data_IF_043716472169
#
_entry.id   IF_043716472169
#
_cell.length_a   1.000
_cell.length_b   1.000
_cell.length_c   1.000
_cell.angle_alpha   90.00
_cell.angle_beta   90.00
_cell.angle_gamma   90.00
#
_symmetry.space_group_name_H-M   'P 1'
#
loop_
_entity.id
_entity.type
_entity.pdbx_description
1 polymer ?
#
# COMPACT_ATOMS: atom_id res chain seq x y z
N UNK A 1 -60.86 -4.47 11.42
CA UNK A 1 -60.21 -5.55 11.40
C UNK A 1 -58.61 -4.99 10.88
N UNK A 2 -57.82 -5.61 11.63
CA UNK A 2 -55.85 -5.37 11.35
C UNK A 2 -55.93 -5.95 9.65
N UNK A 3 -56.00 -5.47 9.25
CA UNK A 3 -55.74 -5.82 7.52
C UNK A 3 -54.49 -6.59 7.06
N UNK A 4 -54.35 -8.06 7.44
CA UNK A 4 -53.48 -9.03 7.39
C UNK A 4 -52.06 -8.49 6.50
N UNK A 5 -51.45 -8.02 5.92
CA UNK A 5 -50.16 -8.17 5.11
C UNK A 5 -49.34 -9.62 5.36
N UNK A 6 -49.48 -10.36 3.95
CA UNK A 6 -48.46 -11.50 4.04
C UNK A 6 -47.47 -11.20 3.31
N UNK A 7 -46.16 -11.70 3.33
CA UNK A 7 -45.67 -11.52 2.46
C UNK A 7 -44.61 -12.34 1.58
N UNK A 8 -43.99 -12.32 0.49
CA UNK A 8 -43.89 -12.56 -1.02
C UNK A 8 -44.52 -14.48 -0.97
N UNK A 9 -43.49 -14.92 -0.28
CA UNK A 9 -43.87 -16.55 0.02
C UNK A 9 -45.00 -16.87 1.04
N UNK A 10 -45.48 -16.23 1.67
CA UNK A 10 -46.67 -16.34 2.39
C UNK A 10 -47.65 -16.10 1.54
N UNK A 11 -47.60 -14.76 0.73
CA UNK A 11 -48.42 -14.34 -0.18
C UNK A 11 -48.95 -15.79 -1.56
N UNK A 12 -48.07 -16.54 -1.57
CA UNK A 12 -48.05 -17.65 -2.85
C UNK A 12 -48.83 -18.42 -1.77
N UNK A 13 -48.27 -19.23 -1.43
CA UNK A 13 -48.94 -20.55 -0.46
C UNK A 13 -50.45 -19.84 -0.32
N UNK A 14 -50.54 -18.80 0.39
CA UNK A 14 -52.34 -18.61 0.68
C UNK A 14 -53.00 -18.52 -0.76
N UNK A 15 -52.77 -18.13 -1.95
CA UNK A 15 -53.32 -18.24 -2.83
C UNK A 15 -53.42 -19.66 -3.67
N UNK A 16 -52.37 -19.82 -3.37
CA UNK A 16 -52.53 -21.40 -4.15
C UNK A 16 -53.79 -22.26 -3.56
N UNK A 17 -53.16 -22.54 -1.27
CA UNK A 17 -54.28 -23.06 -0.84
C UNK A 17 -55.19 -22.60 -1.06
N UNK A 18 -55.99 -21.12 -1.16
CA UNK A 18 -57.50 -20.29 -1.18
C UNK A 18 -57.46 -21.13 -2.44
N UNK A 19 -57.05 -21.30 -3.53
CA UNK A 19 -57.74 -21.33 -4.97
C UNK A 19 -57.70 -23.14 -4.94
N UNK A 20 -56.93 -24.17 -4.66
CA UNK A 20 -57.32 -25.35 -4.01
C UNK A 20 -58.81 -25.43 -3.83
N UNK A 21 -59.09 -24.49 -2.68
CA UNK A 21 -59.89 -24.89 -1.35
C UNK A 21 -60.83 -24.30 -2.36
N UNK A 22 -61.44 -23.76 -2.97
CA UNK A 22 -62.24 -22.81 -3.68
C UNK A 22 -62.63 -24.05 -4.78
N UNK A 23 -61.40 -24.34 -5.31
CA UNK A 23 -62.26 -25.19 -6.67
C UNK A 23 -62.33 -26.71 -6.77
N UNK A 24 -62.14 -27.12 -5.60
CA UNK A 24 -61.88 -28.16 -5.05
C UNK A 24 -61.13 -28.80 -6.30
N UNK A 25 -59.69 -28.50 -5.99
CA UNK A 25 -58.73 -28.91 -7.11
C UNK A 25 -57.58 -29.84 -6.73
N UNK A 26 -56.69 -30.25 -7.61
CA UNK A 26 -55.65 -31.12 -7.45
C UNK A 26 -54.92 -30.83 -6.30
N UNK A 27 -54.62 -31.67 -5.31
CA UNK A 27 -53.54 -31.92 -4.33
C UNK A 27 -52.21 -32.05 -4.54
N UNK A 28 -52.00 -33.12 -5.23
CA UNK A 28 -50.40 -33.21 -5.75
C UNK A 28 -50.16 -31.97 -6.79
N UNK A 29 -50.55 -31.23 -7.71
CA UNK A 29 -50.42 -29.88 -8.08
C UNK A 29 -50.17 -28.95 -7.21
N UNK A 30 -50.98 -28.89 -6.71
CA UNK A 30 -50.47 -27.91 -5.67
C UNK A 30 -49.24 -27.71 -4.53
N UNK A 31 -49.02 -29.08 -4.63
CA UNK A 31 -47.35 -29.94 -3.69
C UNK A 31 -46.52 -29.66 -4.45
N UNK A 32 -46.06 -29.83 -5.89
CA UNK A 32 -45.26 -29.54 -6.87
C UNK A 32 -45.19 -28.17 -6.39
N UNK A 33 -46.54 -27.56 -7.00
CA UNK A 33 -46.39 -25.67 -7.11
C UNK A 33 -45.65 -24.96 -5.64
N UNK A 34 -45.59 -25.38 -4.86
CA UNK A 34 -44.82 -24.98 -3.73
C UNK A 34 -43.90 -26.06 -2.97
N UNK A 35 -43.61 -26.98 -3.96
CA UNK A 35 -42.45 -27.71 -3.10
C UNK A 35 -42.25 -28.39 -1.90
N UNK A 36 -43.94 -28.64 -1.94
CA UNK A 36 -44.34 -29.67 -0.55
C UNK A 36 -44.90 -30.73 -0.80
N UNK A 37 -44.57 -31.41 0.65
CA UNK A 37 -45.51 -32.83 0.75
C UNK A 37 -47.38 -32.50 0.49
N UNK A 38 -47.82 -33.48 -0.19
CA UNK A 38 -49.46 -33.55 0.23
C UNK A 38 -49.74 -33.60 1.58
N UNK A 39 -49.02 -34.32 2.56
CA UNK A 39 -49.37 -34.04 3.81
C UNK A 39 -49.56 -32.60 4.48
N UNK A 40 -48.38 -31.51 4.01
CA UNK A 40 -48.31 -30.02 4.42
C UNK A 40 -49.15 -29.68 3.65
N UNK A 41 -49.31 -29.68 2.31
CA UNK A 41 -50.76 -29.51 1.87
C UNK A 41 -52.18 -29.55 2.68
N UNK A 42 -52.52 -30.55 2.94
CA UNK A 42 -53.62 -30.95 3.82
C UNK A 42 -53.78 -30.43 5.42
N UNK A 43 -52.56 -30.16 6.02
CA UNK A 43 -52.58 -29.29 6.84
C UNK A 43 -52.39 -27.38 6.90
N UNK A 44 -52.47 -27.23 5.17
CA UNK A 44 -52.33 -26.13 4.95
C UNK A 44 -53.95 -25.74 4.64
N UNK A 45 -54.41 -26.86 4.04
CA UNK A 45 -55.98 -27.05 4.07
C UNK A 45 -56.81 -26.43 5.37
N UNK A 46 -56.21 -27.78 6.21
CA UNK A 46 -56.91 -27.24 7.48
C UNK A 46 -57.05 -26.25 8.35
N UNK A 47 -55.39 -25.75 8.06
CA UNK A 47 -55.23 -24.18 8.76
C UNK A 47 -56.05 -23.12 8.07
N UNK A 48 -55.50 -22.97 7.20
CA UNK A 48 -56.74 -22.08 6.27
C UNK A 48 -58.30 -22.24 6.62
N UNK A 49 -58.57 -23.27 6.56
CA UNK A 49 -60.56 -23.40 7.11
C UNK A 49 -60.50 -22.93 8.43
N UNK A 50 -59.36 -23.09 8.96
CA UNK A 50 -59.60 -22.80 10.73
C UNK A 50 -59.60 -21.39 11.19
N UNK A 51 -57.98 -20.83 10.31
CA UNK A 51 -57.54 -19.64 10.66
C UNK A 51 -57.54 -18.40 9.68
N UNK A 52 -58.43 -18.54 7.86
CA UNK A 52 -58.16 -18.19 7.38
C UNK A 52 -56.84 -17.94 6.27
N UNK A 53 -56.85 -16.21 6.26
CA UNK A 53 -55.33 -15.88 5.79
C UNK A 53 -54.10 -15.67 6.84
N UNK A 54 -54.58 -15.24 8.24
CA UNK A 54 -53.32 -15.50 9.01
C UNK A 54 -52.63 -17.32 9.56
N UNK A 55 -53.06 -18.03 9.00
CA UNK A 55 -52.24 -19.01 9.11
C UNK A 55 -50.88 -19.23 8.43
N UNK A 56 -50.99 -18.10 7.41
CA UNK A 56 -49.48 -18.57 6.50
C UNK A 56 -48.76 -17.65 6.54
N UNK A 57 -49.04 -16.52 7.99
CA UNK A 57 -48.36 -15.50 8.71
C UNK A 57 -46.92 -16.56 9.45
N UNK A 58 -46.04 -16.35 8.98
CA UNK A 58 -44.89 -17.48 9.87
C UNK A 58 -45.14 -17.12 11.42
N UNK A 59 -45.02 -18.31 12.27
CA UNK A 59 -44.99 -18.24 13.39
C UNK A 59 -43.66 -17.14 13.99
N UNK A 60 -42.69 -17.62 13.31
CA UNK A 60 -41.39 -16.52 14.19
C UNK A 60 -41.30 -15.23 13.53
N UNK A 61 -42.41 -14.43 12.96
CA UNK A 61 -42.54 -13.17 12.41
C UNK A 61 -42.63 -12.02 13.69
N UNK A 62 -41.47 -11.61 13.75
CA UNK A 62 -41.31 -10.23 14.32
C UNK A 62 -40.90 -11.25 16.14
N UNK A 63 -40.19 -12.34 15.92
CA UNK A 63 -39.69 -12.77 17.31
C UNK A 63 -38.17 -12.62 17.00
N UNK A 64 -37.84 -12.02 18.27
CA UNK A 64 -36.18 -11.77 17.92
C UNK A 64 -35.61 -12.90 18.69
N UNK A 65 -34.50 -13.58 18.00
CA UNK A 65 -33.49 -14.48 18.39
C UNK A 65 -33.40 -14.46 20.16
N UNK A 66 -33.02 -15.52 20.91
CA UNK A 66 -32.74 -15.47 22.21
C UNK A 66 -31.26 -14.73 22.56
N UNK A 67 -30.40 -14.94 21.15
CA UNK A 67 -29.14 -14.55 20.95
C UNK A 67 -29.03 -12.71 20.60
N UNK A 68 -30.02 -12.15 20.45
CA UNK A 68 -29.90 -11.05 19.92
C UNK A 68 -29.35 -9.65 20.56
N UNK A 69 -28.50 -9.13 20.43
CA UNK A 69 -28.06 -8.33 20.80
C UNK A 69 -29.20 -7.19 21.77
N UNK A 70 -28.71 -6.91 23.08
CA UNK A 70 -29.72 -5.62 23.49
C UNK A 70 -29.07 -3.86 23.18
N UNK A 71 -29.98 -3.01 23.24
CA UNK A 71 -29.91 -2.13 22.63
C UNK A 71 -29.17 -1.28 23.18
N UNK A 72 -28.82 -1.86 24.48
CA UNK A 72 -27.68 -1.14 25.23
C UNK A 72 -26.35 -1.50 24.66
N UNK A 73 -26.03 -2.71 24.75
CA UNK A 73 -24.80 -3.61 23.93
C UNK A 73 -24.31 -2.99 22.46
N UNK A 74 -25.29 -2.78 21.73
CA UNK A 74 -25.65 -1.91 20.44
C UNK A 74 -24.81 -0.41 20.80
N UNK A 75 -25.34 0.14 21.14
CA UNK A 75 -24.99 1.63 21.68
C UNK A 75 -23.34 1.53 22.19
N UNK A 76 -23.46 0.46 22.88
CA UNK A 76 -22.13 0.47 24.00
C UNK A 76 -20.76 0.17 22.60
N UNK A 77 -21.45 -0.76 21.41
CA UNK A 77 -20.76 -1.26 20.31
C UNK A 77 -19.78 -0.14 19.73
N UNK A 78 -21.03 0.97 19.42
CA UNK A 78 -21.07 2.28 18.81
C UNK A 78 -20.04 3.09 19.56
N UNK A 79 -20.49 3.48 20.76
CA UNK A 79 -19.30 4.37 21.35
C UNK A 79 -18.24 3.83 21.53
N UNK A 80 -17.39 2.46 21.46
CA UNK A 80 -16.15 2.23 21.49
C UNK A 80 -16.12 2.43 19.72
N UNK A 81 -16.47 2.29 19.09
CA UNK A 81 -15.78 2.16 17.34
C UNK A 81 -15.95 4.09 16.96
N UNK A 82 -17.07 4.83 17.81
CA UNK A 82 -16.69 6.25 17.69
C UNK A 82 -15.35 6.84 18.38
N UNK A 83 -15.59 6.38 19.23
CA UNK A 83 -14.10 7.00 20.22
C UNK A 83 -12.72 6.21 20.31
N UNK A 84 -12.41 5.06 19.97
CA UNK A 84 -11.71 4.25 19.62
C UNK A 84 -10.77 4.05 17.91
N UNK A 85 -11.93 3.67 17.45
CA UNK A 85 -12.03 2.44 15.99
C UNK A 85 -12.38 3.48 14.91
N UNK A 86 -12.59 4.42 15.02
CA UNK A 86 -13.38 5.32 14.13
C UNK A 86 -13.16 5.49 12.92
N UNK A 87 -11.86 5.56 12.57
CA UNK A 87 -10.94 4.98 11.08
C UNK A 87 -10.40 3.75 10.66
N UNK A 88 -10.82 1.91 11.39
CA UNK A 88 -11.08 1.41 10.96
C UNK A 88 -12.53 0.61 10.03
N UNK A 89 -12.11 -0.35 9.17
CA UNK A 89 -12.93 -0.93 8.33
C UNK A 89 -13.72 -2.15 9.68
N UNK A 90 -15.30 -2.43 9.01
CA UNK A 90 -15.97 -3.13 10.11
C UNK A 90 -15.25 -4.41 10.36
N UNK A 91 -14.38 -5.52 9.38
CA UNK A 91 -13.35 -6.17 9.45
C UNK A 91 -12.38 -6.38 10.48
N UNK A 92 -11.72 -5.03 10.62
CA UNK A 92 -10.73 -4.86 11.01
C UNK A 92 -11.21 -4.64 12.80
N UNK A 93 -12.49 -3.56 12.59
CA UNK A 93 -12.80 -3.55 14.00
C UNK A 93 -13.49 -4.64 14.96
N UNK A 94 -13.95 -5.36 14.02
CA UNK A 94 -14.39 -6.51 14.39
C UNK A 94 -13.44 -7.38 15.31
N UNK A 95 -12.00 -7.62 15.06
CA UNK A 95 -10.89 -8.30 15.10
C UNK A 95 -10.62 -7.77 16.59
N UNK A 96 -10.48 -6.33 16.65
CA UNK A 96 -10.37 -5.88 17.88
C UNK A 96 -11.00 -5.53 18.94
N UNK A 97 -12.42 -5.65 18.72
CA UNK A 97 -13.37 -5.51 19.42
C UNK A 97 -13.28 -7.91 20.23
N UNK A 98 -12.78 -8.29 19.51
CA UNK A 98 -12.51 -10.02 19.80
C UNK A 98 -11.13 -9.37 21.03
N UNK A 99 -9.97 -8.69 20.27
CA UNK A 99 -8.75 -9.04 20.96
C UNK A 99 -8.74 -7.98 21.88
N UNK A 100 -9.25 -7.25 21.48
CA UNK A 100 -9.19 -5.93 23.36
C UNK A 100 -10.22 -5.47 23.83
N UNK A 101 -11.31 -6.11 23.17
CA UNK A 101 -12.38 -5.34 24.33
C UNK A 101 -13.27 -6.49 24.80
N UNK A 102 -12.80 -8.18 24.02
CA UNK A 102 -13.19 -9.07 24.44
C UNK A 102 -14.97 -9.38 23.93
N UNK A 103 -15.12 -8.40 23.13
CA UNK A 103 -16.45 -8.57 22.72
C UNK A 103 -16.20 -9.64 21.55
N UNK A 104 -17.03 -10.69 21.30
CA UNK A 104 -16.80 -11.60 19.65
C UNK A 104 -18.54 -11.91 19.36
N UNK A 105 -17.99 -10.62 17.96
CA UNK A 105 -19.21 -10.73 17.23
C UNK A 105 -18.50 -11.28 15.68
N UNK A 106 -19.79 -11.38 14.63
CA UNK A 106 -19.52 -11.68 13.18
C UNK A 106 -19.14 -10.00 12.60
N UNK A 107 -18.53 -10.24 11.75
CA UNK A 107 -18.45 -8.78 10.68
C UNK A 107 -19.92 -8.06 10.33
N UNK A 108 -20.88 -9.03 10.17
CA UNK A 108 -21.95 -8.15 9.67
C UNK A 108 -23.08 -8.32 10.54
N UNK A 109 -23.07 -8.77 11.83
CA UNK A 109 -23.67 -7.86 13.01
C UNK A 109 -23.16 -6.52 12.84
N UNK A 110 -21.68 -6.58 13.15
CA UNK A 110 -20.77 -5.07 13.21
C UNK A 110 -21.40 -4.16 12.19
N UNK A 111 -21.25 -4.91 11.01
CA UNK A 111 -22.18 -3.58 10.01
C UNK A 111 -23.15 -3.40 10.14
N UNK A 112 -23.98 -4.55 10.51
CA UNK A 112 -25.35 -3.93 10.54
C UNK A 112 -25.71 -3.20 11.70
N UNK A 113 -24.94 -3.16 12.78
CA UNK A 113 -25.22 -2.49 13.88
C UNK A 113 -24.61 -0.73 13.02
N UNK A 114 -23.75 -0.72 12.84
CA UNK A 114 -23.06 0.50 12.72
C UNK A 114 -24.17 1.41 11.54
N UNK A 115 -23.95 0.77 10.26
CA UNK A 115 -25.22 1.04 9.31
C UNK A 115 -26.38 1.46 9.98
N UNK A 116 -26.97 0.61 10.38
CA UNK A 116 -28.09 1.13 11.10
C UNK A 116 -28.45 2.35 12.05
N UNK A 117 -27.24 2.49 12.18
CA UNK A 117 -26.98 4.40 13.26
C UNK A 117 -26.31 5.20 11.79
N UNK A 118 -26.15 4.48 11.03
CA UNK A 118 -25.33 5.68 10.01
C UNK A 118 -24.05 6.16 9.74
N UNK A 119 -23.46 5.18 10.41
CA UNK A 119 -21.87 5.02 10.57
C UNK A 119 -21.30 4.12 9.61
N UNK A 120 -20.99 5.27 8.50
CA UNK A 120 -19.73 4.57 7.35
C UNK A 120 -18.50 3.92 7.90
N UNK A 121 -17.64 2.56 7.65
CA UNK A 121 -16.38 2.86 7.59
C UNK A 121 -15.65 3.48 6.30
N UNK A 122 -14.34 3.46 6.69
CA UNK A 122 -13.55 4.03 5.08
C UNK A 122 -13.95 3.36 4.32
N UNK A 123 -13.94 2.45 4.22
CA UNK A 123 -14.57 1.58 3.14
C UNK A 123 -15.07 1.42 1.75
N UNK A 124 -16.79 1.68 2.65
CA UNK A 124 -17.87 2.13 2.24
C UNK A 124 -17.51 3.01 1.05
N UNK A 125 -16.98 3.99 1.08
CA UNK A 125 -16.23 5.00 -0.40
C UNK A 125 -16.24 4.46 -1.26
N UNK A 126 -14.96 2.89 -1.16
CA UNK A 126 -14.69 2.95 -2.24
C UNK A 126 -15.58 1.56 -3.02
N UNK A 127 -16.59 1.19 -2.64
CA UNK A 127 -17.61 0.40 -2.82
C UNK A 127 -18.64 1.25 -4.48
N UNK A 128 -17.77 2.23 -4.85
CA UNK A 128 -18.43 3.44 -6.06
C UNK A 128 -18.06 2.58 -6.98
N UNK A 129 -16.92 1.83 -7.38
CA UNK A 129 -16.86 1.32 -8.61
C UNK A 129 -17.82 0.19 -9.40
N UNK A 130 -18.20 -0.40 -7.99
CA UNK A 130 -19.21 -1.89 -7.48
C UNK A 130 -20.76 -1.28 -7.57
N UNK A 131 -20.47 0.73 -7.49
CA UNK A 131 -22.17 0.73 -7.59
C UNK A 131 -22.06 0.68 -8.66
N UNK A 132 -21.02 1.89 -9.37
CA UNK A 132 -20.81 2.25 -10.97
C UNK A 132 -21.00 1.34 -12.04
N UNK A 133 -20.91 0.09 -11.72
CA UNK A 133 -20.78 -1.03 -12.38
C UNK A 133 -22.42 -1.52 -12.39
N UNK A 134 -23.17 -1.49 -11.48
CA UNK A 134 -24.77 -2.30 -10.88
C UNK A 134 -25.51 -0.80 -11.69
N UNK A 135 -24.70 0.09 -11.92
CA UNK A 135 -25.62 0.93 -11.82
C UNK A 135 -25.93 0.98 -13.49
N UNK A 136 -24.63 1.00 -14.64
CA UNK A 136 -24.08 0.64 -15.87
C UNK A 136 -24.83 -0.96 -16.67
N UNK A 137 -25.30 -1.82 -15.65
CA UNK A 137 -25.87 -2.96 -15.91
C UNK A 137 -27.17 -2.85 -15.66
N UNK A 138 -27.83 -2.15 -15.05
CA UNK A 138 -29.30 -1.60 -15.12
C UNK A 138 -29.94 -0.67 -16.23
N UNK A 139 -28.47 0.34 -16.41
CA UNK A 139 -28.70 1.63 -17.93
C UNK A 139 -28.70 0.36 -19.32
N UNK A 140 -28.07 -0.58 -18.76
CA UNK A 140 -27.52 -1.67 -20.52
C UNK A 140 -29.17 -2.35 -20.48
N UNK A 141 -29.64 -2.86 -19.21
CA UNK A 141 -30.98 -3.55 -19.36
C UNK A 141 -32.11 -2.69 -20.32
N UNK A 142 -32.02 -0.85 -19.68
CA UNK A 142 -33.14 -0.15 -20.05
C UNK A 142 -32.50 0.34 -21.32
N UNK A 143 -31.51 0.36 -21.99
CA UNK A 143 -31.23 0.86 -23.67
C UNK A 143 -31.84 -0.28 -24.56
N UNK A 144 -32.55 0.63 -25.22
CA UNK A 144 -32.90 0.47 -26.61
C UNK A 144 -32.33 -0.04 -28.04
N UNK A 145 -31.40 0.48 -28.13
CA UNK A 145 -30.14 0.01 -29.53
C UNK A 145 -29.12 -0.51 -29.15
N UNK A 146 -29.15 -1.18 -29.88
CA UNK A 146 -27.51 -2.10 -30.11
C UNK A 146 -26.23 -1.13 -30.04
N UNK A 147 -26.17 -0.01 -30.60
CA UNK A 147 -25.20 0.90 -30.57
C UNK A 147 -24.68 1.18 -28.97
N UNK A 148 -26.22 1.75 -27.81
CA UNK A 148 -26.25 2.35 -26.44
C UNK A 148 -25.66 1.04 -26.04
N UNK A 149 -25.79 -0.29 -25.86
CA UNK A 149 -25.76 -1.53 -25.47
C UNK A 149 -24.30 -1.54 -25.09
N UNK A 150 -23.65 -1.71 -26.79
CA UNK A 150 -22.53 -1.41 -27.18
C UNK A 150 -21.52 -0.38 -26.45
N UNK A 151 -21.72 0.61 -26.15
CA UNK A 151 -21.00 2.05 -25.41
C UNK A 151 -21.02 1.56 -23.98
N UNK A 152 -22.58 1.18 -23.27
CA UNK A 152 -22.69 1.53 -22.14
C UNK A 152 -21.48 -0.53 -21.60
N UNK A 153 -21.27 -1.06 -22.64
CA UNK A 153 -20.76 -2.64 -22.24
C UNK A 153 -19.37 -2.04 -22.47
N UNK A 154 -19.12 -1.23 -23.27
CA UNK A 154 -17.44 -0.74 -23.58
C UNK A 154 -17.28 -0.03 -22.14
N UNK A 155 -17.92 0.70 -21.14
CA UNK A 155 -18.02 1.40 -20.11
C UNK A 155 -17.78 0.39 -19.37
N UNK A 156 -18.44 -0.70 -19.05
CA UNK A 156 -18.72 -1.92 -17.96
C UNK A 156 -16.83 -3.07 -18.28
N UNK A 157 -16.81 -2.40 -19.36
CA UNK A 157 -15.17 -3.40 -19.33
C UNK A 157 -14.63 -2.22 -19.10
N UNK A 158 -14.40 -1.12 -19.42
CA UNK A 158 -12.83 -0.22 -18.86
C UNK A 158 -13.15 -0.69 -17.29
N UNK A 159 -14.40 -0.55 -16.90
CA UNK A 159 -14.74 -0.75 -15.26
C UNK A 159 -13.84 -2.13 -14.75
N UNK A 160 -13.80 -3.21 -15.70
CA UNK A 160 -13.13 -4.40 -15.45
C UNK A 160 -11.80 -4.54 -15.74
N UNK A 161 -10.56 -4.22 -15.31
CA UNK A 161 -9.66 -4.64 -15.52
C UNK A 161 -9.63 -6.70 -16.03
N UNK A 162 -9.37 -6.73 -17.05
CA UNK A 162 -9.42 -8.50 -16.88
C UNK A 162 -8.09 -8.69 -17.29
N UNK A 163 -7.21 -8.46 -16.38
CA UNK A 163 -5.53 -8.81 -16.54
C UNK A 163 -5.55 -10.27 -16.35
N UNK A 164 -4.61 -10.66 -16.62
CA UNK A 164 -3.96 -12.43 -16.48
C UNK A 164 -3.79 -12.43 -15.32
N UNK A 165 -4.45 -13.53 -14.89
CA UNK A 165 -3.69 -13.59 -13.78
C UNK A 165 -2.36 -14.49 -13.82
N UNK A 166 -1.37 -13.68 -12.81
CA UNK A 166 0.00 -14.45 -13.17
C UNK A 166 0.13 -15.21 -12.01
N UNK A 167 0.13 -16.82 -12.11
CA UNK A 167 0.19 -17.77 -11.38
C UNK A 167 1.14 -17.76 -10.54
N UNK A 168 1.32 -18.49 -8.73
CA UNK A 168 2.00 -17.92 -8.18
C UNK A 168 3.89 -18.81 -8.15
N UNK A 169 4.74 -18.22 -8.05
CA UNK A 169 6.30 -18.70 -7.58
C UNK A 169 5.86 -20.49 -6.80
N UNK A 170 6.56 -21.54 -6.75
CA UNK A 170 6.53 -22.64 -6.32
C UNK A 170 7.05 -22.88 -5.05
N UNK A 171 8.36 -22.18 -5.06
CA UNK A 171 9.55 -21.81 -4.19
C UNK A 171 9.38 -20.59 -2.98
N UNK A 172 9.48 -20.62 -1.88
CA UNK A 172 10.06 -19.22 -0.71
C UNK A 172 11.19 -18.64 -1.30
N UNK A 173 11.52 -17.66 -1.61
CA UNK A 173 12.63 -16.72 -1.92
C UNK A 173 12.71 -16.77 -3.70
N UNK A 174 11.88 -17.53 -4.26
CA UNK A 174 11.82 -17.37 -6.15
C UNK A 174 11.88 -15.75 -6.62
N UNK A 175 11.03 -15.40 -5.74
CA UNK A 175 10.25 -14.34 -6.44
C UNK A 175 9.51 -13.16 -5.32
N UNK A 176 10.84 -12.43 -4.80
CA UNK A 176 10.22 -11.34 -3.76
C UNK A 176 9.78 -10.13 -4.74
N UNK A 177 8.39 -9.55 -4.38
CA UNK A 177 8.35 -8.09 -4.56
C UNK A 177 8.14 -7.40 -3.92
N UNK A 178 8.73 -6.42 -4.55
CA UNK A 178 9.37 -4.88 -3.60
C UNK A 178 9.25 -3.60 -3.88
N UNK A 179 8.37 -3.08 -3.01
CA UNK A 179 8.18 -1.82 -3.29
C UNK A 179 7.70 -0.56 -2.18
N UNK A 180 7.73 0.63 -2.62
CA UNK A 180 7.71 1.27 -1.83
C UNK A 180 6.01 2.17 -1.63
N UNK A 181 5.49 2.88 -0.42
CA UNK A 181 4.40 3.36 -0.64
C UNK A 181 4.05 4.67 0.30
N UNK A 182 4.18 5.82 -0.54
CA UNK A 182 4.21 7.24 0.16
C UNK A 182 2.77 7.47 0.81
N UNK A 183 2.45 7.60 2.33
CA UNK A 183 1.37 7.50 2.27
C UNK A 183 0.72 8.12 4.02
N UNK A 184 -0.01 8.97 4.26
CA UNK A 184 -0.18 9.02 5.67
C UNK A 184 -0.50 8.48 6.68
N UNK A 185 0.86 7.83 7.05
CA UNK A 185 1.38 6.56 8.25
C UNK A 185 0.98 7.08 9.23
N UNK A 186 1.37 8.13 9.67
CA UNK A 186 1.34 8.63 11.07
C UNK A 186 0.47 9.72 10.93
N UNK A 187 -0.93 9.93 10.51
CA UNK A 187 -1.91 11.09 10.56
C UNK A 187 -1.50 12.16 9.63
N UNK A 188 -0.03 12.70 10.36
CA UNK A 188 0.03 14.08 9.57
C UNK A 188 1.20 14.79 8.42
N UNK A 189 1.90 13.64 8.38
CA UNK A 189 2.84 13.95 7.61
C UNK A 189 3.33 12.81 6.60
N UNK A 190 3.05 12.45 4.97
CA UNK A 190 3.83 11.56 4.25
C UNK A 190 5.06 11.10 4.73
N UNK A 191 5.12 9.54 4.78
CA UNK A 191 6.37 9.03 4.63
C UNK A 191 6.12 7.70 3.89
N UNK A 192 7.17 6.89 3.96
CA UNK A 192 7.31 6.42 3.02
C UNK A 192 7.50 4.66 3.78
N UNK A 193 6.56 3.93 3.33
CA UNK A 193 6.77 2.78 3.69
C UNK A 193 7.23 1.70 2.88
N UNK A 194 8.61 1.22 3.10
CA UNK A 194 9.01 0.54 2.18
C UNK A 194 8.47 -1.28 2.45
N UNK A 195 8.73 -2.57 1.68
CA UNK A 195 7.63 -3.65 1.71
C UNK A 195 8.17 -4.98 1.09
N UNK A 196 8.54 -5.61 1.33
CA UNK A 196 8.84 -6.90 0.25
C UNK A 196 8.01 -8.32 0.62
N UNK A 197 6.97 -8.25 0.06
CA UNK A 197 6.26 -9.73 -0.15
C UNK A 197 6.87 -11.29 -0.88
N UNK A 198 6.69 -12.13 -0.64
CA UNK A 198 7.13 -13.53 -0.75
C UNK A 198 5.91 -13.85 -2.39
N UNK A 199 6.55 -13.88 -3.27
CA UNK A 199 5.42 -14.66 -4.44
C UNK A 199 4.78 -15.61 -3.69
N UNK A 200 5.14 -16.65 -3.93
CA UNK A 200 4.90 -17.94 -3.50
C UNK A 200 3.83 -18.37 -2.22
N UNK A 201 4.29 -17.80 -0.96
CA UNK A 201 3.60 -17.95 -0.10
C UNK A 201 3.00 -16.74 0.51
N UNK A 202 3.16 -15.54 0.05
CA UNK A 202 2.69 -14.57 0.13
C UNK A 202 2.71 -13.99 1.97
N UNK A 203 3.65 -14.45 1.97
CA UNK A 203 4.20 -13.66 3.84
C UNK A 203 4.65 -12.31 3.19
N UNK A 204 4.74 -11.56 4.16
CA UNK A 204 5.56 -10.43 4.18
C UNK A 204 6.93 -10.78 5.24
N UNK A 205 7.65 -10.09 4.12
CA UNK A 205 9.29 -10.72 4.71
C UNK A 205 9.69 -9.36 5.12
N UNK A 206 10.07 -8.01 5.10
CA UNK A 206 10.10 -7.35 5.57
C UNK A 206 9.52 -5.94 5.10
N UNK A 207 9.31 -5.00 6.04
CA UNK A 207 8.74 -3.64 6.16
C UNK A 207 9.75 -2.67 6.65
N UNK A 208 9.69 -1.71 6.48
CA UNK A 208 10.66 -0.74 6.67
C UNK A 208 10.11 0.95 6.35
N UNK A 209 9.94 1.66 7.31
CA UNK A 209 9.74 3.22 7.31
C UNK A 209 11.19 4.17 6.90
N UNK A 210 10.56 4.75 6.17
CA UNK A 210 11.72 5.94 5.75
C UNK A 210 10.88 7.36 5.43
N UNK A 211 12.03 8.58 5.70
CA UNK A 211 11.07 9.75 5.99
C UNK A 211 10.71 10.24 4.22
N UNK A 212 11.18 9.62 3.12
CA UNK A 212 11.14 9.39 1.41
C UNK A 212 10.72 7.94 1.55
N UNK A 213 10.65 7.34 -0.08
CA UNK A 213 11.38 6.78 -0.79
C UNK A 213 12.62 6.51 -1.39
N UNK A 214 13.63 6.20 -0.83
CA UNK A 214 15.09 6.05 -0.77
C UNK A 214 15.62 5.19 -1.11
N UNK A 215 16.82 4.97 -2.01
CA UNK A 215 17.99 3.77 -1.62
C UNK A 215 18.36 3.21 -0.21
N UNK A 216 18.07 3.88 0.37
CA UNK A 216 18.36 3.75 1.97
C UNK A 216 16.93 3.06 2.71
N UNK A 217 16.00 3.36 2.04
CA UNK A 217 14.96 2.28 2.66
C UNK A 217 14.82 0.78 1.74
N UNK A 218 15.04 0.74 0.49
CA UNK A 218 15.53 -0.16 -0.03
C UNK A 218 16.73 -0.79 0.40
N UNK A 219 17.92 -0.64 0.82
CA UNK A 219 19.19 -1.18 1.15
C UNK A 219 18.63 -1.66 2.54
N UNK A 220 17.81 -1.38 3.23
CA UNK A 220 17.22 -1.89 4.52
C UNK A 220 16.92 -2.91 4.69
N UNK A 221 15.67 -2.76 4.00
CA UNK A 221 14.86 -3.96 3.39
C UNK A 221 15.93 -5.18 3.35
N UNK A 222 16.35 -5.04 1.90
CA UNK A 222 17.60 -6.15 1.60
C UNK A 222 18.36 -6.61 2.45
N UNK A 223 19.06 -5.67 3.44
CA UNK A 223 19.89 -6.42 4.22
C UNK A 223 19.31 -7.05 5.70
N UNK A 224 17.89 -6.92 5.82
CA UNK A 224 17.21 -7.61 6.68
C UNK A 224 16.97 -9.45 6.32
N UNK A 225 16.28 -8.88 4.49
CA UNK A 225 16.21 -10.12 4.07
C UNK A 225 17.21 -11.00 3.72
N UNK A 226 18.42 -10.34 3.70
CA UNK A 226 19.57 -11.08 3.46
C UNK A 226 20.41 -11.46 4.86
N UNK A 227 20.10 -10.88 6.15
CA UNK A 227 20.27 -11.15 7.09
C UNK A 227 19.54 -12.29 8.14
N UNK A 228 18.19 -12.80 7.98
CA UNK A 228 17.22 -13.25 7.99
C UNK A 228 16.77 -14.69 7.31
N UNK A 229 16.71 -14.28 6.03
CA UNK A 229 16.20 -15.46 5.36
C UNK A 229 17.91 -15.88 4.24
N UNK A 230 18.34 -14.97 3.93
CA UNK A 230 19.51 -14.98 2.73
C UNK A 230 19.27 -14.69 1.45
N UNK A 231 20.00 -15.33 0.53
CA UNK A 231 19.67 -14.43 -1.00
C UNK A 231 18.81 -15.14 -1.65
N UNK A 232 17.81 -14.28 -2.28
CA UNK A 232 16.61 -14.61 -2.67
C UNK A 232 17.14 -14.92 -4.31
N UNK A 233 16.31 -15.66 -5.11
CA UNK A 233 16.81 -15.79 -6.64
C UNK A 233 16.45 -14.40 -6.96
N UNK A 234 15.31 -13.93 -7.23
CA UNK A 234 15.07 -12.43 -7.84
C UNK A 234 14.10 -11.76 -7.03
N UNK A 235 14.41 -10.54 -7.53
CA UNK A 235 13.37 -9.27 -6.89
C UNK A 235 12.68 -8.58 -8.35
N UNK A 236 11.68 -8.63 -8.19
CA UNK A 236 10.27 -7.32 -8.80
C UNK A 236 10.04 -6.33 -8.27
N UNK A 237 10.30 -5.21 -8.98
CA UNK A 237 10.31 -3.77 -8.63
C UNK A 237 10.17 -3.01 -10.10
N UNK A 238 9.64 -1.85 -9.33
CA UNK A 238 8.80 -0.92 -10.66
C UNK A 238 10.17 -0.74 -11.29
N UNK A 239 10.04 -0.08 -12.24
CA UNK A 239 11.12 1.32 -13.22
C UNK A 239 11.26 2.20 -12.82
N UNK A 240 11.99 2.63 -11.41
CA UNK A 240 11.92 3.87 -10.74
C UNK A 240 13.53 4.29 -11.15
N UNK A 241 13.71 5.41 -10.56
CA UNK A 241 15.17 5.64 -11.04
C UNK A 241 16.65 5.06 -9.92
N UNK A 242 15.79 4.80 -8.69
CA UNK A 242 16.90 4.04 -7.89
C UNK A 242 16.98 2.02 -8.11
N UNK A 243 16.02 2.12 -9.05
CA UNK A 243 16.47 0.60 -9.79
C UNK A 243 16.89 0.43 -11.37
N UNK A 244 16.36 1.74 -11.93
CA UNK A 244 17.22 1.79 -13.61
C UNK A 244 17.33 2.86 -13.74
N UNK A 245 18.30 3.88 -14.16
CA UNK A 245 18.71 4.94 -14.92
C UNK A 245 18.61 4.91 -16.44
N UNK A 246 17.88 5.87 -17.25
CA UNK A 246 18.04 6.35 -18.48
C UNK A 246 18.69 7.54 -18.56
N UNK A 247 19.84 7.81 -19.38
CA UNK A 247 20.55 9.11 -19.68
C UNK A 247 19.63 9.88 -20.77
N UNK A 248 19.48 11.22 -20.07
CA UNK A 248 17.85 11.66 -21.37
C UNK A 248 18.47 12.07 -22.67
N UNK A 249 19.63 12.09 -23.07
CA UNK A 249 20.34 12.78 -24.09
C UNK A 249 20.67 11.75 -25.55
N UNK A 250 20.70 10.24 -25.38
CA UNK A 250 21.50 9.74 -26.58
C UNK A 250 20.16 8.95 -27.62
N UNK A 251 20.27 9.56 -28.72
CA UNK A 251 19.43 8.60 -29.51
C UNK A 251 19.42 7.37 -29.66
N UNK A 252 20.18 6.46 -29.43
CA UNK A 252 20.82 5.42 -29.44
C UNK A 252 20.49 4.50 -28.13
N UNK A 253 19.81 3.38 -28.77
CA UNK A 253 19.46 2.53 -27.55
C UNK A 253 20.64 2.24 -26.31
N UNK A 254 21.27 3.33 -25.21
CA UNK A 254 22.18 3.18 -24.79
C UNK A 254 21.90 2.13 -23.49
N UNK A 255 22.56 1.03 -23.45
CA UNK A 255 22.58 0.18 -21.95
C UNK A 255 22.32 0.65 -20.70
N UNK A 256 21.56 0.03 -20.15
CA UNK A 256 20.90 0.18 -19.01
C UNK A 256 21.84 0.51 -18.38
N UNK A 257 21.73 1.97 -17.55
CA UNK A 257 23.15 2.19 -16.81
C UNK A 257 22.28 1.37 -15.40
N UNK A 258 23.63 0.84 -14.78
CA UNK A 258 23.23 0.23 -13.75
C UNK A 258 22.96 0.86 -12.28
N UNK A 259 21.91 1.14 -11.81
CA UNK A 259 21.47 1.88 -10.80
C UNK A 259 22.44 1.30 -9.34
N UNK A 260 23.07 2.24 -8.06
CA UNK A 260 23.48 1.52 -7.02
C UNK A 260 22.91 0.62 -6.47
N UNK A 261 21.34 0.45 -6.49
CA UNK A 261 20.55 -0.63 -6.40
C UNK A 261 21.11 -2.07 -6.90
N UNK A 262 20.79 -1.91 -8.36
CA UNK A 262 20.69 -2.70 -9.42
C UNK A 262 22.81 -3.64 -9.37
N UNK A 263 23.56 -2.75 -9.12
CA UNK A 263 24.67 -3.19 -9.13
C UNK A 263 25.30 -4.17 -7.63
N UNK A 264 24.38 -3.54 -6.47
CA UNK A 264 24.32 -4.52 -5.31
C UNK A 264 23.88 -5.46 -5.64
N UNK A 265 22.44 -5.63 -6.21
CA UNK A 265 21.97 -6.85 -6.05
C UNK A 265 22.70 -7.97 -7.60
N UNK A 266 23.65 -6.96 -8.01
CA UNK A 266 24.13 -7.88 -9.08
C UNK A 266 25.43 -8.57 -8.71
N UNK A 267 26.20 -8.07 -7.70
CA UNK A 267 27.24 -8.70 -6.66
C UNK A 267 26.64 -9.70 -5.62
N UNK A 268 25.42 -9.43 -5.62
CA UNK A 268 24.84 -10.84 -4.62
C UNK A 268 24.13 -12.05 -5.52
N UNK A 269 24.19 -11.87 -6.88
CA UNK A 269 23.66 -12.70 -7.40
C UNK A 269 22.16 -12.52 -7.71
N UNK A 270 21.31 -11.86 -7.39
CA UNK A 270 19.63 -11.40 -7.33
C UNK A 270 19.76 -11.56 -8.73
N UNK A 271 19.13 -11.36 -9.67
CA UNK A 271 18.10 -11.14 -10.48
C UNK A 271 17.18 -9.94 -10.25
N UNK A 272 17.52 -8.96 -11.01
CA UNK A 272 16.22 -7.69 -10.88
C UNK A 272 15.33 -7.51 -11.76
N UNK A 273 14.16 -7.79 -11.89
CA UNK A 273 13.45 -7.46 -13.38
C UNK A 273 12.44 -6.72 -12.51
N UNK A 274 12.54 -5.45 -13.85
CA UNK A 274 11.53 -4.18 -13.20
C UNK A 274 10.68 -3.95 -14.59
N UNK A 275 9.85 -3.77 -14.45
CA UNK A 275 8.47 -3.10 -14.78
C UNK A 275 7.94 -1.79 -15.28
N UNK A 276 7.61 -1.15 -15.95
CA UNK A 276 6.24 -0.14 -15.75
C UNK A 276 4.84 -0.38 -16.02
N UNK A 277 4.90 -1.50 -15.89
CA UNK A 277 2.98 -2.30 -15.89
C UNK A 277 2.29 -2.39 -14.94
N UNK A 278 1.70 -1.78 -14.45
CA UNK A 278 0.90 -2.26 -12.84
C UNK A 278 1.12 -3.12 -12.16
N UNK A 279 0.52 -4.28 -13.36
CA UNK A 279 -0.03 -5.53 -12.98
C UNK A 279 1.48 -6.44 -12.74
N UNK A 280 2.59 -5.90 -12.91
CA UNK A 280 3.74 -6.24 -12.96
C UNK A 280 3.59 -7.15 -11.53
N UNK A 281 3.34 -6.69 -10.52
CA UNK A 281 3.70 -6.84 -9.05
C UNK A 281 2.43 -6.87 -8.12
N UNK A 282 1.14 -7.84 -9.02
CA UNK A 282 0.03 -7.53 -8.03
C UNK A 282 -0.01 -7.97 -6.46
N UNK A 283 0.95 -8.76 -5.93
CA UNK A 283 1.31 -9.08 -4.42
C UNK A 283 1.42 -8.02 -3.61
N UNK A 284 2.23 -7.49 -4.16
CA UNK A 284 2.68 -6.17 -3.14
C UNK A 284 1.81 -4.99 -2.87
N UNK A 285 0.91 -5.04 -4.85
CA UNK A 285 0.39 -3.75 -4.36
C UNK A 285 -1.04 -3.74 -4.03
N UNK A 286 -1.56 -5.38 -4.01
CA UNK A 286 -2.42 -5.69 -2.91
C UNK A 286 -1.93 -5.85 -1.47
N UNK A 287 -1.04 -5.57 -1.27
CA UNK A 287 -0.37 -5.76 0.55
C UNK A 287 -0.73 -4.52 0.87
N UNK A 288 -0.55 -3.55 0.17
CA UNK A 288 -0.12 -2.07 0.33
C UNK A 288 -2.03 -1.48 0.70
N UNK A 289 -2.67 -2.53 -0.21
CA UNK A 289 -3.93 -1.71 0.14
C UNK A 289 -4.42 -2.14 1.22
N UNK A 290 -4.30 -3.30 2.26
CA UNK A 290 -4.19 -3.40 3.35
C UNK A 290 -3.72 -3.01 4.20
N UNK A 291 -2.08 -3.31 4.52
CA UNK A 291 -1.63 -2.07 5.48
C UNK A 291 -1.88 -0.54 5.34
N UNK A 292 -2.36 0.13 4.17
CA UNK A 292 -3.18 1.17 4.13
C UNK A 292 -4.15 1.38 5.48
N UNK A 293 -4.91 0.01 5.14
CA UNK A 293 -6.03 0.16 6.04
C UNK A 293 -6.09 -0.35 7.62
N UNK A 294 -4.69 -0.83 8.26
CA UNK A 294 -4.01 -1.30 9.55
C UNK A 294 -3.14 -0.72 9.38
N UNK A 295 -2.46 -0.54 9.30
CA UNK A 295 -0.66 0.32 10.42
C UNK A 295 -1.18 1.75 10.57
N UNK A 296 -2.13 2.10 10.17
CA UNK A 296 -2.15 3.55 10.74
C UNK A 296 -3.22 3.78 12.17
N UNK A 297 -3.95 3.04 12.01
CA UNK A 297 -4.69 2.35 13.09
C UNK A 297 -3.95 1.97 13.82
N UNK A 298 -3.04 0.69 13.78
CA UNK A 298 -2.22 -0.06 14.71
C UNK A 298 -1.21 0.98 15.46
N UNK A 299 -0.62 1.32 14.81
CA UNK A 299 0.37 2.62 15.03
C UNK A 299 0.02 3.64 16.29
N UNK A 300 -1.81 4.07 15.74
CA UNK A 300 -2.33 5.04 16.54
C UNK A 300 -2.84 4.45 18.21
N UNK A 301 -3.00 3.37 18.02
CA UNK A 301 -3.18 2.53 19.02
C UNK A 301 -2.16 2.09 20.22
N UNK A 302 -1.13 1.92 19.23
CA UNK A 302 0.21 1.88 20.32
C UNK A 302 0.87 3.15 20.48
N UNK A 303 0.08 4.30 20.29
CA UNK A 303 0.83 5.72 20.45
C UNK A 303 2.11 5.97 20.21
N UNK A 304 2.39 5.42 18.50
CA UNK A 304 3.70 5.36 18.09
C UNK A 304 3.84 6.74 17.05
N UNK A 305 4.60 7.28 17.26
CA UNK A 305 4.32 8.89 16.45
C UNK A 305 5.80 9.18 15.54
N UNK A 306 6.90 8.12 15.95
CA UNK A 306 8.44 8.60 15.33
C UNK A 306 8.28 7.49 14.33
N UNK A 307 9.63 7.39 13.84
CA UNK A 307 9.66 6.46 12.35
C UNK A 307 10.48 5.32 12.93
N UNK A 308 11.34 5.82 14.20
CA UNK A 308 12.38 4.39 14.61
C UNK A 308 11.41 3.84 15.71
N UNK A 309 10.56 4.31 16.43
CA UNK A 309 9.95 3.38 17.08
C UNK A 309 8.67 2.51 16.45
N UNK A 310 8.26 3.22 15.18
CA UNK A 310 7.23 2.29 13.91
C UNK A 310 8.44 1.43 13.57
N UNK A 311 9.33 1.11 13.16
CA UNK A 311 10.28 0.25 12.66
C UNK A 311 10.47 -1.15 13.86
N UNK A 312 10.62 -0.38 15.05
CA UNK A 312 10.84 -1.32 16.12
C UNK A 312 9.18 -2.40 16.16
N UNK A 313 8.56 -1.78 16.08
CA UNK A 313 6.94 -2.51 16.09
C UNK A 313 6.82 -3.00 15.24
N UNK A 314 7.26 -2.83 14.10
CA UNK A 314 6.99 -3.88 12.61
C UNK A 314 7.38 -4.74 12.54
N UNK A 315 8.56 -4.85 13.42
CA UNK A 315 9.06 -6.46 13.82
C UNK A 315 8.10 -7.51 14.30
N UNK A 316 6.91 -7.07 15.18
CA UNK A 316 5.90 -7.82 15.58
C UNK A 316 5.10 -8.16 14.89
N UNK A 317 4.64 -6.81 14.18
CA UNK A 317 3.80 -6.43 13.50
C UNK A 317 3.83 -7.75 12.27
N UNK A 318 4.85 -7.76 11.64
CA UNK A 318 4.90 -8.44 10.69
C UNK A 318 4.37 -9.96 11.06
N UNK A 319 5.04 -10.76 12.10
CA UNK A 319 4.95 -12.05 12.80
C UNK A 319 3.15 -12.15 13.19
N UNK A 320 2.51 -11.02 13.42
CA UNK A 320 1.37 -11.60 13.57
C UNK A 320 0.10 -11.14 12.14
N UNK A 321 0.60 -10.66 11.21
CA UNK A 321 0.61 -10.30 9.96
C UNK A 321 0.32 -11.54 9.44
N UNK A 322 1.71 -12.35 8.70
CA UNK A 322 2.00 -13.67 8.42
C UNK A 322 1.30 -14.03 9.10
N UNK A 323 0.73 -14.54 10.70
CA UNK A 323 0.37 -15.92 10.81
C UNK A 323 -1.12 -15.39 10.45
N UNK A 324 -1.76 -14.50 10.08
CA UNK A 324 -3.36 -14.34 9.84
C UNK A 324 -3.53 -14.60 8.75
N UNK A 325 -2.31 -13.79 7.58
CA UNK A 325 -2.87 -14.12 5.91
C UNK A 325 -2.26 -14.60 5.30
N UNK A 326 -0.79 -15.14 5.54
CA UNK A 326 -0.13 -15.99 4.84
C UNK A 326 -0.88 -17.12 4.19
N UNK A 327 -0.28 -17.84 3.29
CA UNK A 327 -0.77 -19.08 2.98
C UNK A 327 -0.01 -19.95 3.81
N UNK A 328 -0.83 -20.82 4.49
CA UNK A 328 -0.25 -22.06 4.89
C UNK A 328 0.07 -23.47 4.22
N UNK A 329 1.38 -22.79 3.56
CA UNK A 329 2.22 -23.69 2.48
C UNK A 329 2.62 -24.73 3.54
N UNK A 330 2.65 -25.22 3.96
CA UNK A 330 3.44 -26.46 5.43
C UNK A 330 4.51 -26.96 4.44
N UNK A 331 4.83 -26.84 3.47
CA UNK A 331 5.86 -27.48 2.67
C UNK A 331 6.29 -26.97 1.28
N UNK A 332 6.59 -25.58 1.18
CA UNK A 332 7.16 -24.61 0.48
C UNK A 332 8.21 -24.63 0.90
N UNK A 333 9.48 -25.15 -0.07
CA UNK A 333 10.98 -26.01 -0.02
C UNK A 333 11.56 -24.47 -0.56
N UNK A 334 12.35 -23.64 0.22
CA UNK A 334 12.92 -22.61 0.05
C UNK A 334 14.36 -22.83 -1.11
N UNK A 335 14.55 -21.85 -1.74
CA UNK A 335 15.08 -21.47 -2.86
C UNK A 335 16.61 -20.25 -2.31
N UNK A 336 15.91 -19.92 -1.37
CA UNK A 336 17.12 -18.64 -1.10
C UNK A 336 18.49 -19.54 -0.39
N UNK A 337 19.66 -18.79 -0.89
CA UNK A 337 20.83 -19.21 -0.73
C UNK A 337 21.17 -18.63 0.67
N UNK A 338 22.62 -19.34 1.16
CA UNK A 338 23.27 -19.13 2.41
C UNK A 338 23.58 -17.48 2.42
N UNK A 339 22.95 -16.81 3.07
CA UNK A 339 23.68 -15.34 3.70
C UNK A 339 25.30 -14.95 3.49
N UNK A 340 25.29 -14.33 2.50
CA UNK A 340 26.69 -13.64 2.93
C UNK A 340 27.45 -13.51 4.39
N UNK A 341 28.55 -13.47 4.52
CA UNK A 341 29.04 -12.88 5.67
C UNK A 341 28.70 -11.21 5.97
N UNK A 342 28.19 -10.51 7.33
CA UNK A 342 27.68 -9.26 7.53
C UNK A 342 29.18 -8.22 6.71
N UNK A 343 30.09 -8.53 6.93
CA UNK A 343 31.38 -7.51 6.37
C UNK A 343 30.30 -7.05 4.75
N UNK A 344 30.45 -8.58 4.21
CA UNK A 344 30.08 -8.56 2.83
C UNK A 344 29.11 -8.05 2.32
N UNK A 345 27.75 -8.04 3.37
CA UNK A 345 26.48 -7.47 3.38
C UNK A 345 26.71 -6.00 3.13
N UNK A 346 27.79 -5.48 4.31
CA UNK A 346 27.99 -4.01 4.42
C UNK A 346 28.35 -3.64 3.21
N UNK A 347 29.48 -3.83 2.58
CA UNK A 347 29.87 -3.52 1.77
C UNK A 347 29.33 -3.38 0.24
N UNK A 348 28.80 -4.62 0.36
CA UNK A 348 27.98 -4.72 -1.18
C UNK A 348 26.27 -3.24 -1.48
N UNK A 349 25.83 -3.53 0.36
CA UNK A 349 24.60 -2.52 0.46
C UNK A 349 25.17 -1.21 0.47
N UNK A 350 26.64 -0.88 -0.08
CA UNK A 350 27.24 0.66 0.07
C UNK A 350 26.56 1.72 -0.82
N UNK A 351 26.81 2.81 -0.57
CA UNK A 351 26.20 3.74 -1.02
C UNK A 351 27.66 4.45 -1.74
N UNK A 352 28.00 4.44 -3.33
CA UNK A 352 28.95 4.63 -3.95
C UNK A 352 28.73 6.35 -4.60
N UNK A 353 29.87 7.07 -4.63
CA UNK A 353 29.99 8.35 -4.69
C UNK A 353 31.18 9.20 -5.12
N UNK A 354 31.11 9.29 -6.54
CA UNK A 354 32.23 10.02 -7.03
C UNK A 354 32.80 11.39 -6.79
N UNK A 355 33.94 11.55 -5.76
CA UNK A 355 34.70 12.54 -5.58
C UNK A 355 36.10 12.82 -6.65
N UNK A 356 36.54 14.01 -6.01
CA UNK A 356 37.84 14.68 -6.97
C UNK A 356 38.58 15.23 -5.40
N UNK A 357 39.90 14.80 -4.92
CA UNK A 357 41.06 15.17 -4.11
C UNK A 357 40.79 16.78 -4.06
N UNK A 358 41.15 17.61 -3.43
CA UNK A 358 40.91 18.83 -3.69
C UNK A 358 42.89 19.01 -3.05
N UNK A 359 42.91 20.86 -3.19
CA UNK A 359 44.12 20.62 -2.81
C UNK A 359 44.98 21.24 -1.81
N UNK A 360 43.87 20.47 -0.49
CA UNK A 360 44.25 19.93 0.87
C UNK A 360 44.95 18.70 1.18
N UNK A 361 44.90 17.86 -0.05
CA UNK A 361 44.93 16.29 0.04
C UNK A 361 43.62 15.55 0.70
N UNK A 362 42.66 16.13 0.52
CA UNK A 362 41.66 16.16 1.04
C UNK A 362 40.10 15.56 0.37
N UNK A 363 39.42 15.23 0.92
CA UNK A 363 38.04 14.64 -0.21
C UNK A 363 37.16 15.95 0.59
N UNK A 364 35.99 16.49 0.14
CA UNK A 364 34.57 17.10 0.62
C UNK A 364 33.53 15.93 0.56
N UNK A 365 32.90 15.16 1.63
CA UNK A 365 31.93 14.44 1.53
C UNK A 365 30.54 15.03 2.65
N UNK A 366 29.14 15.08 2.60
CA UNK A 366 27.84 15.69 3.03
C UNK A 366 28.08 16.73 4.05
N UNK A 367 29.61 17.82 3.60
CA UNK A 367 29.77 18.93 4.32
C UNK A 367 31.32 18.72 5.06
N UNK A 368 31.70 17.70 5.15
CA UNK A 368 32.98 17.42 5.42
C UNK A 368 33.97 16.98 5.20
N UNK A 369 35.39 17.44 5.85
CA UNK A 369 36.09 16.79 4.45
C UNK A 369 37.11 15.32 5.11
N UNK A 370 37.40 14.81 4.68
CA UNK A 370 38.23 13.80 4.61
C UNK A 370 39.99 13.27 4.50
N UNK A 371 40.46 13.12 5.44
CA UNK A 371 41.62 12.34 4.91
C UNK A 371 42.19 10.88 4.33
N UNK A 372 42.41 10.24 3.23
CA UNK A 372 42.57 9.01 3.48
C UNK A 372 43.41 8.20 4.59
N UNK A 373 43.59 7.06 4.55
CA UNK A 373 44.59 6.62 5.78
C UNK A 373 45.16 5.30 5.53
N UNK A 374 46.03 4.56 5.61
CA UNK A 374 46.21 3.46 5.21
C UNK A 374 45.38 2.43 6.16
N UNK A 375 46.08 0.89 6.00
CA UNK A 375 45.47 -0.23 6.96
C UNK A 375 46.27 -0.15 8.14
N UNK A 376 46.92 1.16 8.62
CA UNK A 376 47.73 0.82 9.82
C UNK A 376 47.86 2.47 10.51
N UNK A 377 46.46 2.82 9.60
CA UNK A 377 45.79 4.58 10.31
C UNK A 377 46.70 5.36 10.09
N UNK A 378 48.33 4.99 9.24
CA UNK A 378 49.02 6.26 8.63
C UNK A 378 47.93 7.25 7.27
N UNK A 379 48.69 8.76 7.01
CA UNK A 379 47.69 9.02 6.45
C UNK A 379 48.23 9.23 4.63
N UNK A 380 47.99 8.96 3.84
CA UNK A 380 48.11 9.14 2.34
C UNK A 380 47.37 10.08 1.41
N UNK A 381 48.60 10.87 0.86
CA UNK A 381 48.30 11.96 0.29
C UNK A 381 48.23 11.76 -1.24
N UNK A 382 47.03 12.16 -1.73
CA UNK A 382 47.59 12.32 -3.24
C UNK A 382 46.94 13.85 -3.86
N UNK A 383 47.22 13.46 -5.08
CA UNK A 383 47.31 15.20 -5.62
C UNK A 383 46.25 15.35 -6.22
N UNK A 384 46.21 16.68 -5.95
CA UNK A 384 44.81 17.69 -6.39
C UNK A 384 44.29 16.94 -7.80
N UNK A 385 42.95 16.90 -7.90
CA UNK A 385 42.23 16.59 -8.87
C UNK A 385 42.07 14.98 -9.37
N UNK A 386 43.42 14.19 -8.69
CA UNK A 386 42.82 12.50 -8.47
C UNK A 386 41.11 12.41 -7.84
N UNK A 387 40.57 11.84 -9.15
CA UNK A 387 39.25 11.23 -8.58
C UNK A 387 39.39 10.06 -8.32
N UNK A 388 38.24 10.15 -6.73
CA UNK A 388 38.04 8.87 -6.21
C UNK A 388 36.69 8.25 -6.47
N UNK A 389 36.44 7.33 -5.39
CA UNK A 389 34.91 6.57 -5.62
C UNK A 389 34.50 6.68 -4.10
N UNK A 390 33.83 7.20 -3.39
CA UNK A 390 33.28 7.40 -1.77
C UNK A 390 32.44 6.23 -1.52
N UNK A 391 32.92 5.32 -0.52
CA UNK A 391 32.21 4.09 -0.63
C UNK A 391 31.94 4.17 1.08
N UNK A 392 30.17 4.76 1.26
CA UNK A 392 29.65 4.85 2.74
C UNK A 392 29.14 3.23 2.66
N UNK A 393 29.95 2.14 3.77
CA UNK A 393 29.00 1.06 3.65
C UNK A 393 27.70 1.28 4.59
N UNK A 394 26.79 0.20 4.92
CA UNK A 394 25.45 -0.04 5.34
C UNK A 394 25.72 0.16 6.85
N UNK A 395 26.58 -0.33 7.52
CA UNK A 395 27.24 0.12 8.76
C UNK A 395 27.61 1.74 9.61
N UNK A 396 28.10 2.30 7.70
CA UNK A 396 28.38 3.85 8.43
C UNK A 396 29.87 4.11 8.22
N UNK A 397 30.44 3.18 7.92
CA UNK A 397 31.72 3.40 7.77
C UNK A 397 32.29 4.28 5.79
N UNK A 398 33.31 4.77 6.54
CA UNK A 398 33.35 5.33 5.14
C UNK A 398 34.95 5.07 4.66
N UNK A 399 35.29 4.72 3.01
CA UNK A 399 36.05 4.17 2.39
C UNK A 399 36.06 4.91 1.39
N UNK A 400 37.49 5.09 0.22
CA UNK A 400 37.26 5.56 -0.66
C UNK A 400 38.67 4.42 -1.68
N UNK A 401 38.25 4.70 -2.47
CA UNK A 401 39.07 3.70 -3.85
C UNK A 401 39.72 4.58 -4.44
N UNK A 402 41.26 4.73 -4.76
CA UNK A 402 41.62 5.48 -5.93
C UNK A 402 42.42 4.27 -6.22
N UNK A 403 42.45 4.31 -8.03
CA UNK A 403 43.58 3.41 -9.01
C UNK A 403 43.19 1.60 -8.47
N UNK A 404 42.06 1.31 -7.87
CA UNK A 404 41.56 0.10 -7.31
C UNK A 404 41.96 -0.07 -6.19
N UNK A 405 43.10 0.69 -5.28
CA UNK A 405 42.95 0.58 -4.17
C UNK A 405 42.17 1.00 -3.14
N UNK A 406 41.76 0.51 -2.08
CA UNK A 406 41.11 0.93 -0.70
C UNK A 406 41.46 1.65 0.21
N UNK A 407 40.90 2.88 0.26
CA UNK A 407 41.17 3.20 1.78
C UNK A 407 40.52 3.84 2.99
N UNK A 408 40.62 3.60 4.08
CA UNK A 408 40.15 4.44 4.77
C UNK A 408 39.57 5.55 4.80
N UNK A 409 38.56 6.20 5.27
CA UNK A 409 38.59 7.59 5.40
C UNK A 409 38.24 8.39 6.43
N UNK A 410 39.37 9.04 7.47
CA UNK A 410 38.74 10.09 8.47
C UNK A 410 38.87 11.19 8.45
N UNK A 411 37.76 11.63 9.33
CA UNK A 411 37.32 13.01 9.34
C UNK A 411 38.03 13.65 9.62
N UNK A 412 38.48 14.89 8.86
CA UNK A 412 39.40 16.27 9.40
C UNK A 412 38.85 16.80 10.51
N UNK A 413 38.77 17.27 11.77
CA UNK A 413 38.10 18.44 12.19
C UNK A 413 38.25 19.42 11.80
N UNK A 414 37.28 20.72 11.59
CA UNK A 414 37.23 21.80 11.22
C UNK A 414 37.79 23.00 12.57
N UNK A 415 39.29 23.09 11.94
CA UNK A 415 40.52 23.73 12.21
C UNK A 415 39.31 25.21 12.21
N UNK A 416 39.28 25.54 13.15
CA UNK A 416 38.69 27.15 13.23
C UNK A 416 40.59 27.88 13.20
N UNK A 417 40.83 27.97 12.10
CA UNK A 417 42.07 28.94 11.83
C UNK A 417 41.79 29.98 11.75
N UNK A 418 41.38 30.53 12.86
CA UNK A 418 41.83 31.85 13.34
C UNK A 418 43.10 32.41 14.36
N UNK A 419 44.18 32.46 13.41
CA UNK A 419 45.54 32.85 14.25
C UNK A 419 45.28 34.45 14.51
N UNK A 420 44.64 34.06 15.74
CA UNK A 420 44.08 36.15 16.42
C UNK A 420 45.23 37.08 16.20
N UNK A 421 46.30 36.62 15.50
CA UNK A 421 48.10 37.52 15.71
C UNK A 421 47.93 37.73 14.47
N UNK A 422 47.35 37.64 13.26
CA UNK A 422 47.71 38.34 11.75
C UNK A 422 46.69 38.72 11.43
N UNK A 423 45.84 38.58 11.37
CA UNK A 423 44.12 38.97 10.70
C UNK A 423 43.50 40.27 11.11
N UNK A 424 43.98 41.32 10.07
CA UNK A 424 42.94 42.54 10.08
C UNK A 424 41.45 42.00 10.64
N UNK A 425 41.03 42.35 11.49
CA UNK A 425 39.46 42.07 11.55
C UNK A 425 38.73 42.47 10.62
N UNK A 426 38.73 41.98 9.29
CA UNK A 426 37.86 42.21 8.55
C UNK A 426 36.46 42.05 9.11
N UNK A 427 35.93 43.73 9.56
CA UNK A 427 34.64 44.11 9.31
C UNK A 427 33.63 42.98 8.47
N UNK A 428 32.99 42.78 8.66
CA UNK A 428 32.16 41.98 7.81
C UNK A 428 31.00 42.98 7.41
N UNK A 429 31.31 42.90 6.16
CA UNK A 429 31.26 43.40 4.61
C UNK A 429 29.66 43.10 4.23
N UNK A 430 28.62 44.22 4.88
CA UNK A 430 27.16 43.73 4.60
C UNK A 430 27.12 43.55 3.17
N UNK A 431 26.84 42.48 2.93
CA UNK A 431 26.53 42.38 1.55
C UNK A 431 25.10 42.95 1.32
N UNK A 432 25.21 43.90 0.29
CA UNK A 432 23.93 44.81 -0.31
C UNK A 432 23.16 43.91 -0.92
N UNK A 433 22.36 42.80 -0.67
CA UNK A 433 21.42 42.15 -1.49
C UNK A 433 20.90 43.46 -2.50
N UNK A 434 21.35 42.80 -4.01
CA UNK A 434 21.30 43.83 -4.98
C UNK A 434 20.11 43.45 -5.45
N UNK A 435 18.90 44.36 -4.96
CA UNK A 435 17.60 43.95 -5.52
C UNK A 435 17.75 45.00 -6.95
N UNK A 436 17.26 43.83 -7.98
CA UNK A 436 17.08 44.47 -9.29
C UNK A 436 15.99 45.45 -9.54
N UNK A 437 15.77 46.60 -10.03
CA UNK A 437 14.98 47.62 -10.47
C UNK A 437 13.63 46.97 -10.97
N UNK A 438 12.59 47.50 -11.29
CA UNK A 438 11.71 46.97 -11.47
C UNK A 438 11.54 46.27 -13.32
N UNK A 439 12.29 47.68 -13.73
CA UNK A 439 12.40 47.42 -15.46
C UNK A 439 13.99 46.48 -15.68
N UNK A 440 14.71 45.97 -14.84
CA UNK A 440 15.63 44.88 -15.30
C UNK A 440 14.88 43.95 -16.32
N UNK A 441 15.76 43.93 -17.57
CA UNK A 441 15.47 42.90 -18.36
C UNK A 441 15.29 41.39 -18.33
N UNK A 442 15.40 40.99 -16.72
CA UNK A 442 15.22 39.92 -16.75
C UNK A 442 13.36 39.80 -15.69
N UNK A 443 13.42 40.72 -15.28
CA UNK A 443 12.08 41.12 -14.37
C UNK A 443 10.78 41.38 -15.57
N UNK A 444 10.94 41.97 -16.77
CA UNK A 444 10.21 42.68 -17.93
C UNK A 444 9.94 41.20 -18.75
N UNK A 445 10.80 40.61 -18.97
CA UNK A 445 10.39 39.51 -19.93
C UNK A 445 10.15 38.27 -19.78
N UNK A 446 10.77 37.97 -18.66
CA UNK A 446 9.43 36.71 -17.54
C UNK A 446 8.00 37.24 -17.31
N UNK A 447 7.75 38.09 -16.90
CA UNK A 447 6.36 38.94 -16.76
C UNK A 447 5.53 39.01 -18.26
N UNK A 448 6.09 39.51 -18.90
CA UNK A 448 5.35 39.73 -20.32
C UNK A 448 5.53 38.66 -21.19
N UNK A 449 6.03 37.63 -21.44
CA UNK A 449 5.80 35.90 -21.61
C UNK A 449 4.81 35.22 -20.61
N UNK A 450 4.88 35.55 -19.33
CA UNK A 450 3.76 34.58 -18.69
C UNK A 450 2.83 35.54 -18.97
N UNK A 451 2.11 37.04 -19.20
CA UNK A 451 1.01 37.07 -19.23
C UNK A 451 0.57 36.49 -21.05
N UNK A 452 1.72 36.64 -21.76
CA UNK A 452 1.11 36.14 -23.02
C UNK A 452 1.05 34.59 -23.69
N UNK A 453 1.12 33.60 -22.18
CA UNK A 453 0.78 32.46 -22.20
C UNK A 453 -0.53 32.66 -21.86
N UNK A 454 -1.00 33.36 -20.17
CA UNK A 454 -2.05 32.91 -20.02
C UNK A 454 -3.12 33.81 -21.29
N UNK A 455 -2.80 34.87 -22.11
CA UNK A 455 -3.54 35.63 -23.10
C UNK A 455 -3.76 34.18 -24.08
N UNK A 456 -2.92 33.04 -24.42
CA UNK A 456 -3.21 31.96 -25.52
C UNK A 456 -3.98 30.98 -24.52
N UNK A 457 -4.09 30.80 -23.48
CA UNK A 457 -5.03 29.92 -22.63
C UNK A 457 -6.30 30.08 -22.40
N UNK A 458 -6.42 31.50 -22.90
CA UNK A 458 -7.72 31.69 -22.63
C UNK A 458 -8.67 31.67 -24.23
N UNK A 459 -7.90 31.89 -24.84
CA UNK A 459 -8.15 31.64 -26.39
C UNK A 459 -8.68 30.90 -26.89
N UNK A 460 -7.69 28.74 -26.48
CA UNK A 460 -8.02 28.06 -26.55
C UNK A 460 -8.93 27.64 -25.74
N UNK A 461 -10.05 27.78 -24.64
CA UNK A 461 -11.08 27.47 -24.02
C UNK A 461 -12.45 28.05 -24.85
N UNK A 462 -12.28 28.95 -25.46
CA UNK A 462 -13.03 29.17 -26.24
C UNK A 462 -13.75 29.17 -28.09
N UNK A 463 -13.19 28.00 -28.28
CA UNK A 463 -12.97 27.28 -29.58
C UNK A 463 -13.40 25.41 -29.25
N UNK A 464 -13.71 24.80 -28.61
CA UNK A 464 -14.10 23.62 -28.26
C UNK A 464 -15.74 23.38 -27.34
#
# INVERSE_FOLDING_TARGET
MRKVELRMNEKLKYKVIKKLVETNGNKERAAVTLGRSVRQIDRMIAGYKAKGKEFFIHGNRNHKPVHALTEAQKTEIEQIYLSKYFDCTYTAFTEYLAQKENITLSVDEVRTILIDKYIFSPRTHKSTKKRIKKQLLKEQEQAKTQREKAKIQAKIVATEDAHPRQPRCQYFGEEIQMDACIHLWFGKTKTALHAAIDDATGQVVELYFDKEETLNGYYNITHQILTKYGIPYRIKTDKRTVFTYKKKASSTIEEDTFTQYAYACHQLGIHIETSSVPEFKPRVERLFQTLQQRIPQELRLAQINTIEEANKFLGTYIKQYNDKFALCINNSKSVMENQPGNEKINLTLATLCKRVVDSGHSIKYKNKYYRFVNKNGAPIYFNKGTTCVVIKSFNGELYATVDESVFALEEIPEVQAKSEDFDEVETPKERKIYIPKMNHKWKSKSFDEFLKKQEHHLDDEDVA
#
